data_IF_088298787748
#
_entry.id   IF_088298787748
#
_cell.length_a   1.000
_cell.length_b   1.000
_cell.length_c   1.000
_cell.angle_alpha   90.00
_cell.angle_beta   90.00
_cell.angle_gamma   90.00
#
_symmetry.space_group_name_H-M   'P 1'
#
loop_
_entity.id
_entity.type
_entity.pdbx_description
1 polymer ?
#
# COMPACT_ATOMS: atom_id res chain seq x y z
N UNK A 1 9.00 16.43 -19.72
CA UNK A 1 9.25 14.88 -19.31
C UNK A 1 7.92 14.27 -18.72
N UNK A 2 7.75 12.83 -19.22
CA UNK A 2 6.73 12.31 -18.92
C UNK A 2 6.86 10.60 -17.67
N UNK A 3 6.40 11.23 -16.52
CA UNK A 3 6.52 10.18 -15.74
C UNK A 3 6.39 8.70 -15.87
N UNK A 4 5.87 8.43 -16.83
CA UNK A 4 4.92 7.16 -17.45
C UNK A 4 6.43 6.39 -18.53
N UNK A 5 7.18 7.36 -18.88
CA UNK A 5 8.27 7.03 -19.98
C UNK A 5 9.20 6.27 -19.02
N UNK A 6 9.64 5.15 -19.29
CA UNK A 6 10.34 3.92 -18.35
C UNK A 6 10.70 3.01 -19.36
N UNK A 7 12.22 2.88 -19.04
CA UNK A 7 12.88 1.90 -19.84
C UNK A 7 12.56 0.80 -19.36
N UNK A 8 12.60 -0.40 -19.83
CA UNK A 8 12.36 -2.00 -19.61
C UNK A 8 13.68 -2.43 -19.09
N UNK A 9 14.23 -3.00 -18.28
CA UNK A 9 15.26 -3.96 -17.68
C UNK A 9 15.09 -5.48 -17.49
N UNK A 10 15.85 -6.39 -18.13
CA UNK A 10 15.14 -7.66 -18.36
C UNK A 10 15.91 -7.84 -16.64
N UNK A 11 14.76 -8.73 -16.20
CA UNK A 11 14.62 -9.30 -15.08
C UNK A 11 15.39 -10.91 -14.90
N UNK A 12 15.25 -11.46 -16.30
CA UNK A 12 16.16 -12.65 -16.64
C UNK A 12 17.38 -12.49 -17.79
N UNK A 13 17.03 -12.66 -19.14
CA UNK A 13 18.28 -12.61 -19.70
C UNK A 13 18.71 -10.99 -20.41
N UNK A 14 19.20 -11.02 -20.26
CA UNK A 14 19.90 -9.16 -20.77
C UNK A 14 19.46 -9.49 -22.12
N UNK A 15 18.34 -7.50 -22.57
CA UNK A 15 18.43 -7.12 -23.59
C UNK A 15 19.49 -6.58 -24.05
N UNK A 16 19.68 -6.46 -25.25
CA UNK A 16 21.09 -5.11 -25.94
C UNK A 16 20.16 -4.07 -25.47
N UNK A 17 21.95 -3.18 -24.97
CA UNK A 17 21.99 -2.02 -24.25
C UNK A 17 21.93 -1.05 -25.17
N UNK A 18 20.76 0.10 -25.05
CA UNK A 18 20.60 0.72 -25.14
C UNK A 18 20.68 1.99 -24.26
N UNK A 19 21.52 3.45 -24.69
CA UNK A 19 21.74 4.21 -23.60
C UNK A 19 20.26 4.86 -22.44
N UNK A 20 20.40 4.34 -21.34
CA UNK A 20 19.31 5.23 -20.76
C UNK A 20 19.95 6.32 -20.22
N UNK A 21 19.14 7.50 -20.57
CA UNK A 21 19.58 8.72 -20.19
C UNK A 21 18.35 9.57 -19.32
N UNK A 22 16.85 9.08 -19.49
CA UNK A 22 16.16 9.90 -18.51
C UNK A 22 16.32 9.38 -17.33
N UNK A 23 16.12 10.70 -16.05
CA UNK A 23 15.81 10.79 -15.15
C UNK A 23 14.41 11.27 -14.75
N UNK A 24 13.51 10.28 -14.02
CA UNK A 24 12.53 10.27 -13.55
C UNK A 24 12.31 10.86 -12.27
N UNK A 25 11.24 12.20 -12.11
CA UNK A 25 10.45 12.66 -11.43
C UNK A 25 9.99 11.86 -10.61
N UNK A 26 10.24 11.06 -9.26
CA UNK A 26 9.70 10.31 -8.76
C UNK A 26 8.31 10.94 -7.96
N UNK A 27 8.25 11.93 -7.32
CA UNK A 27 7.28 12.40 -7.09
C UNK A 27 5.81 12.69 -7.94
N UNK A 28 6.86 12.63 -9.24
CA UNK A 28 5.41 12.99 -10.25
C UNK A 28 4.88 11.61 -10.45
N UNK A 29 6.05 10.71 -10.27
CA UNK A 29 5.35 9.10 -10.55
C UNK A 29 4.73 8.46 -10.02
N UNK A 30 4.90 8.78 -8.83
CA UNK A 30 4.61 7.93 -7.09
C UNK A 30 3.32 8.62 -6.86
N UNK A 31 3.25 10.28 -6.95
CA UNK A 31 2.16 11.21 -6.17
C UNK A 31 0.98 11.82 -7.32
N UNK A 32 0.26 11.21 -7.31
CA UNK A 32 -0.94 11.72 -8.64
C UNK A 32 -1.74 12.93 -7.75
N UNK A 33 -1.75 12.98 -6.58
CA UNK A 33 -3.10 13.88 -6.23
C UNK A 33 -2.37 14.18 -4.43
N UNK A 34 -1.42 15.52 -4.78
CA UNK A 34 -0.47 15.41 -3.80
C UNK A 34 -1.07 16.29 -2.54
N UNK A 35 -2.39 16.78 -2.60
CA UNK A 35 -2.92 17.46 -1.52
C UNK A 35 -3.63 16.41 -0.83
N UNK A 36 -3.58 15.21 -1.60
CA UNK A 36 -3.96 13.85 -0.54
C UNK A 36 -3.57 12.91 -0.46
N UNK A 37 -2.53 12.95 -0.80
CA UNK A 37 -1.03 11.66 -0.62
C UNK A 37 -0.35 11.57 0.95
N UNK A 38 -0.17 10.78 1.40
CA UNK A 38 0.53 10.96 2.40
C UNK A 38 1.17 9.94 2.91
N UNK A 39 2.86 9.95 3.47
CA UNK A 39 3.81 8.74 3.69
C UNK A 39 3.56 8.12 4.97
N UNK A 40 3.75 6.47 4.72
CA UNK A 40 3.76 6.08 6.82
C UNK A 40 4.96 5.25 6.51
N UNK A 41 5.62 4.98 7.59
CA UNK A 41 6.29 3.86 8.09
C UNK A 41 6.11 2.49 8.46
N UNK A 42 6.35 1.25 7.85
CA UNK A 42 5.41 -0.19 7.94
C UNK A 42 6.03 0.06 9.51
N UNK A 43 5.27 -0.79 10.30
CA UNK A 43 5.71 -1.02 11.94
C UNK A 43 4.79 -2.10 12.12
N UNK A 44 5.60 -3.68 12.58
CA UNK A 44 5.26 -4.62 12.62
C UNK A 44 5.14 -5.65 11.19
N UNK A 45 4.96 -6.51 11.28
CA UNK A 45 4.65 -7.68 10.38
C UNK A 45 3.54 -8.36 9.94
N UNK A 46 2.59 -8.05 9.89
CA UNK A 46 1.38 -8.80 10.15
C UNK A 46 0.99 -8.16 8.51
N UNK A 47 1.60 -7.92 7.91
CA UNK A 47 1.02 -7.23 6.12
C UNK A 47 2.68 -7.97 5.43
N UNK A 48 3.37 -8.78 5.59
CA UNK A 48 5.03 -9.65 5.45
C UNK A 48 4.06 -10.04 3.65
N UNK A 49 3.11 -10.58 3.59
CA UNK A 49 2.90 -11.49 2.73
C UNK A 49 2.48 -11.05 1.72
N UNK A 50 1.50 -9.48 1.99
CA UNK A 50 1.31 -8.93 0.71
C UNK A 50 2.48 -7.84 0.51
N UNK A 51 4.08 -8.04 0.57
CA UNK A 51 5.06 -7.45 0.25
C UNK A 51 4.96 -5.98 1.07
N UNK A 52 4.57 -5.91 2.41
CA UNK A 52 5.01 -4.80 3.19
C UNK A 52 5.83 -5.53 4.44
N UNK A 53 6.75 -4.66 4.24
CA UNK A 53 7.74 -5.52 5.54
C UNK A 53 8.19 -4.20 6.69
N UNK A 54 8.85 -4.62 7.92
CA UNK A 54 8.78 -3.26 8.66
C UNK A 54 9.64 -2.71 8.49
N UNK A 55 9.62 -1.24 8.09
CA UNK A 55 10.82 -0.66 8.08
C UNK A 55 10.13 0.22 6.68
N UNK A 56 9.39 -0.53 5.57
CA UNK A 56 8.89 0.09 4.45
C UNK A 56 8.36 1.42 4.46
N UNK A 57 8.25 1.98 3.72
CA UNK A 57 7.44 3.23 2.75
C UNK A 57 6.60 2.84 2.00
N UNK A 58 5.48 3.29 2.79
CA UNK A 58 4.16 3.17 1.83
C UNK A 58 3.51 4.52 1.59
N UNK A 59 2.71 4.66 0.85
CA UNK A 59 2.41 6.04 0.20
C UNK A 59 1.09 5.37 -0.10
N UNK A 60 0.15 6.56 0.63
CA UNK A 60 -1.20 6.42 0.86
C UNK A 60 -2.12 7.58 0.04
N UNK A 61 -3.01 7.42 -0.41
CA UNK A 61 -4.25 8.44 -1.51
C UNK A 61 -5.19 8.12 -0.78
N UNK A 62 -5.72 9.43 0.17
CA UNK A 62 -7.04 9.33 0.45
C UNK A 62 -7.71 9.83 -0.45
N UNK A 63 -7.79 10.59 -1.93
CA UNK A 63 -8.84 10.36 -3.07
C UNK A 63 -9.37 9.78 -3.79
N UNK A 64 -8.54 8.25 -3.58
CA UNK A 64 -8.65 7.11 -4.27
C UNK A 64 -9.76 6.24 -3.22
N UNK A 65 -11.00 6.06 -4.15
CA UNK A 65 -11.90 5.01 -3.12
C UNK A 65 -11.37 3.83 -3.11
N UNK A 66 -11.91 3.65 -1.70
CA UNK A 66 -12.13 2.32 -1.44
C UNK A 66 -12.68 1.32 -2.71
N UNK A 67 -12.30 0.11 -2.39
CA UNK A 67 -12.28 -1.10 -3.44
C UNK A 67 -12.60 -2.25 -2.44
N UNK A 68 -13.27 -3.30 -2.64
CA UNK A 68 -12.70 -4.69 -2.11
C UNK A 68 -11.26 -4.89 -2.18
N UNK A 69 -10.64 -5.57 -1.70
CA UNK A 69 -9.56 -6.35 -1.14
C UNK A 69 -8.17 -5.19 -1.66
N UNK A 70 -8.35 -3.90 -1.22
CA UNK A 70 -7.70 -2.96 -1.55
C UNK A 70 -6.42 -3.04 -0.05
N UNK A 71 -5.26 -2.68 0.10
CA UNK A 71 -4.69 -2.67 1.04
C UNK A 71 -5.02 -0.89 0.98
N UNK A 72 -4.75 -0.70 2.73
CA UNK A 72 -5.37 0.39 3.26
C UNK A 72 -4.63 1.01 4.70
N UNK A 73 -4.83 2.20 4.90
CA UNK A 73 -4.56 2.24 6.00
C UNK A 73 -5.96 2.54 6.68
N UNK A 74 -6.07 2.12 7.99
CA UNK A 74 -7.35 2.19 8.31
C UNK A 74 -7.61 2.76 9.81
N UNK A 75 -8.29 3.32 10.45
CA UNK A 75 -8.44 3.95 11.53
C UNK A 75 -9.41 2.96 12.44
N UNK A 76 -9.22 2.54 13.12
CA UNK A 76 -10.27 1.90 14.13
C UNK A 76 -9.91 1.83 16.03
N UNK A 77 -10.97 2.39 16.50
CA UNK A 77 -10.86 2.42 18.11
C UNK A 77 -9.61 3.49 18.18
N UNK A 78 -9.43 4.62 17.80
CA UNK A 78 -8.10 5.06 17.98
C UNK A 78 -6.90 4.72 17.39
N UNK A 79 -6.78 3.80 16.92
CA UNK A 79 -5.08 3.59 16.45
C UNK A 79 -5.23 3.47 14.91
N UNK A 80 -4.07 3.58 14.36
CA UNK A 80 -4.13 3.36 12.68
C UNK A 80 -3.60 2.03 12.60
N UNK A 81 -3.86 1.14 11.47
CA UNK A 81 -3.28 0.01 10.91
C UNK A 81 -3.10 0.05 9.32
N UNK A 82 -2.48 -0.78 8.86
CA UNK A 82 -2.38 -1.20 7.24
C UNK A 82 -2.79 -2.32 7.03
N UNK A 83 -3.93 -2.48 6.48
CA UNK A 83 -4.77 -4.05 6.45
C UNK A 83 -5.43 -4.11 4.73
N UNK A 84 -5.11 -5.36 4.24
CA UNK A 84 -6.12 -5.52 3.03
C UNK A 84 -7.71 -5.72 3.87
N UNK A 85 -8.66 -4.70 3.44
CA UNK A 85 -9.94 -4.44 3.40
C UNK A 85 -10.64 -5.33 2.68
N UNK A 86 -11.61 -6.10 3.19
CA UNK A 86 -12.79 -7.01 2.55
C UNK A 86 -13.98 -5.84 2.82
N UNK A 87 -14.77 -5.18 2.19
CA UNK A 87 -15.62 -4.89 2.07
C UNK A 87 -16.82 -5.42 1.69
N UNK A 88 -18.22 -5.72 2.25
CA UNK A 88 -19.38 -6.23 2.13
C UNK A 88 -20.61 -5.27 2.06
N UNK A 89 -21.74 -5.58 1.91
CA UNK A 89 -22.58 -4.40 1.80
C UNK A 89 -23.04 -3.48 3.15
N UNK A 90 -23.13 -4.24 4.43
CA UNK A 90 -22.81 -3.18 5.77
C UNK A 90 -21.82 -4.00 6.46
N UNK A 91 -20.75 -4.34 5.77
CA UNK A 91 -19.21 -5.08 6.91
C UNK A 91 -18.20 -4.76 6.38
N UNK A 92 -17.40 -4.76 7.16
CA UNK A 92 -16.13 -5.14 6.52
C UNK A 92 -14.89 -5.82 7.15
N UNK A 93 -14.36 -6.09 6.68
CA UNK A 93 -12.88 -6.40 7.75
C UNK A 93 -11.85 -6.38 7.56
N UNK A 94 -10.94 -6.75 8.42
CA UNK A 94 -9.57 -6.11 8.08
C UNK A 94 -8.76 -7.44 8.24
N UNK A 95 -8.05 -7.50 6.98
CA UNK A 95 -6.89 -8.95 6.30
C UNK A 95 -5.83 -8.97 7.01
N UNK A 96 -5.31 -9.77 8.14
CA UNK A 96 -3.91 -9.81 7.83
C UNK A 96 -3.32 -10.38 6.84
N UNK A 97 -1.29 -10.15 6.10
CA UNK A 97 -1.14 -10.85 5.50
C UNK A 97 -0.06 -11.81 5.73
N UNK A 98 0.17 -12.75 6.78
CA UNK A 98 0.90 -13.26 7.48
C UNK A 98 0.51 -14.36 7.74
N UNK A 99 1.00 -15.69 7.04
CA UNK A 99 0.23 -16.82 7.22
C UNK A 99 1.00 -17.61 8.73
N UNK A 100 2.77 -17.08 8.32
CA UNK A 100 3.40 -17.91 9.56
C UNK A 100 3.57 -17.47 10.74
N UNK A 101 2.56 -16.40 11.51
CA UNK A 101 2.05 -16.13 12.55
C UNK A 101 0.34 -15.75 12.78
N UNK A 102 0.28 -16.76 13.50
CA UNK A 102 -1.02 -17.29 13.45
C UNK A 102 -1.78 -16.22 14.54
N UNK A 103 -1.05 -15.19 15.24
CA UNK A 103 -1.18 -14.32 15.86
C UNK A 103 -1.85 -13.12 15.51
N UNK A 104 -1.74 -13.54 14.50
CA UNK A 104 -2.66 -12.24 13.25
C UNK A 104 -3.76 -12.81 12.98
N UNK A 105 -5.03 -11.90 13.09
CA UNK A 105 -5.85 -12.41 12.51
C UNK A 105 -6.78 -11.49 11.99
N UNK A 106 -7.61 -11.99 11.29
CA UNK A 106 -9.00 -11.15 10.61
C UNK A 106 -9.58 -10.15 12.00
N UNK A 107 -9.74 -9.10 11.89
CA UNK A 107 -10.13 -7.95 12.78
C UNK A 107 -12.11 -7.66 12.13
N UNK A 108 -13.14 -8.14 12.47
CA UNK A 108 -14.09 -7.65 12.01
C UNK A 108 -14.86 -6.19 12.27
N UNK A 109 -14.99 -5.93 11.43
CA UNK A 109 -15.70 -4.48 12.06
C UNK A 109 -17.32 -4.44 12.15
N UNK A 110 -17.31 -4.24 13.42
CA UNK A 110 -19.28 -4.21 13.90
C UNK A 110 -19.75 -2.34 13.91
N UNK A 111 -20.47 -2.12 14.42
CA UNK A 111 -21.13 -0.95 14.41
C UNK A 111 -20.45 -0.54 15.69
N UNK A 112 -19.80 -0.80 16.34
CA UNK A 112 -19.97 -0.08 17.92
C UNK A 112 -18.15 0.03 17.46
N UNK A 113 -17.59 -0.36 16.60
CA UNK A 113 -16.27 0.37 16.20
C UNK A 113 -16.26 1.43 15.83
N UNK A 114 -15.44 2.24 16.49
CA UNK A 114 -15.23 3.90 15.73
C UNK A 114 -13.99 3.22 14.43
N UNK A 115 -14.88 3.18 13.15
CA UNK A 115 -14.05 2.59 12.36
C UNK A 115 -14.35 4.01 10.65
N UNK A 116 -12.76 4.13 9.85
CA UNK A 116 -13.11 4.66 9.00
C UNK A 116 -11.60 3.63 8.28
N UNK A 117 -11.94 3.92 6.68
CA UNK A 117 -10.55 3.50 5.95
C UNK A 117 -10.00 4.69 5.44
N UNK A 118 -9.01 5.07 6.15
CA UNK A 118 -8.54 6.25 6.16
C UNK A 118 -7.79 7.06 4.97
N UNK A 119 -7.05 5.88 4.11
CA UNK A 119 -6.51 6.09 2.49
C UNK A 119 -6.04 4.61 2.41
N UNK A 120 -5.87 4.72 0.65
CA UNK A 120 -6.05 3.60 0.28
C UNK A 120 -4.31 3.36 0.12
N UNK A 121 -3.43 2.48 0.04
CA UNK A 121 -2.03 2.34 -0.26
C UNK A 121 -2.04 1.97 -1.59
N UNK A 122 -1.30 2.86 -2.20
CA UNK A 122 -0.49 3.17 -3.78
C UNK A 122 0.81 2.68 -4.40
N UNK A 123 1.58 2.71 -3.17
CA UNK A 123 2.82 2.19 -3.33
C UNK A 123 3.74 1.64 -2.27
N UNK A 124 4.58 1.10 -2.14
CA UNK A 124 5.40 0.05 -1.25
C UNK A 124 6.37 0.71 -2.23
N UNK A 125 7.59 1.33 -0.44
CA UNK A 125 9.50 1.79 -1.60
C UNK A 125 10.02 0.82 0.09
N UNK A 126 10.78 0.32 -1.05
CA UNK A 126 11.18 -0.73 0.04
C UNK A 126 13.31 -0.52 -0.55
N UNK A 127 13.41 -0.61 0.94
CA UNK A 127 15.33 -0.17 0.64
C UNK A 127 15.48 -1.52 0.36
N UNK A 128 16.79 -1.95 -0.67
CA UNK A 128 17.51 -3.10 -0.86
C UNK A 128 18.42 -2.92 0.04
#
# INVERSE_FOLDING_TARGET
MRADFLEGVKAGFPSPAEDIHEKLDLIRLLVRHRASTFFFRVDGVSMVDAGMDEGDIIIVDRSVDPYNNCKAVCYIDGEYTVKRVEIGENSARLMPANEHNSTYKPIEVTPENNFIIWGVVTWVIKKM
#
